data_IF_720365043087
#
_entry.id   IF_720365043087
#
_cell.length_a   1.000
_cell.length_b   1.000
_cell.length_c   1.000
_cell.angle_alpha   90.00
_cell.angle_beta   90.00
_cell.angle_gamma   90.00
#
_symmetry.space_group_name_H-M   'P 1'
#
loop_
_entity.id
_entity.type
_entity.pdbx_description
1 polymer ?
#
# COMPACT_ATOMS: atom_id res chain seq x y z
N UNK A 1 7.11 -4.92 -3.38
CA UNK A 1 7.39 -5.17 -2.20
C UNK A 1 5.73 -5.31 -1.58
N UNK A 2 5.62 -6.16 -0.57
CA UNK A 2 4.38 -6.76 -0.09
C UNK A 2 3.73 -7.89 -1.46
N UNK A 3 4.63 -9.02 -1.50
CA UNK A 3 3.65 -9.62 -2.69
C UNK A 3 2.42 -10.15 -2.40
N UNK A 4 2.31 -10.32 -1.12
CA UNK A 4 0.70 -11.04 -0.69
C UNK A 4 0.99 -12.42 -1.24
N UNK A 5 -0.26 -12.53 -2.26
CA UNK A 5 -0.29 -13.72 -2.99
C UNK A 5 0.26 -14.11 -4.47
N UNK A 6 0.78 -12.80 -5.09
CA UNK A 6 1.89 -12.93 -6.25
C UNK A 6 0.97 -12.51 -7.29
N UNK A 7 -0.76 -12.20 -7.29
CA UNK A 7 -1.28 -11.59 -8.07
C UNK A 7 -0.85 -10.20 -9.23
N UNK A 8 0.00 -9.52 -8.59
CA UNK A 8 0.83 -8.85 -9.20
C UNK A 8 1.75 -8.65 -10.17
N UNK A 9 2.70 -9.48 -9.40
CA UNK A 9 3.88 -9.97 -10.04
C UNK A 9 3.97 -11.10 -11.27
N UNK A 10 2.50 -11.72 -11.31
CA UNK A 10 2.13 -12.81 -12.19
C UNK A 10 1.66 -11.61 -13.08
N UNK A 11 0.88 -10.74 -13.03
CA UNK A 11 0.08 -9.47 -13.82
C UNK A 11 1.54 -8.96 -14.54
N UNK A 12 2.37 -8.13 -13.70
CA UNK A 12 3.39 -7.96 -14.69
C UNK A 12 4.23 -8.65 -15.56
N UNK A 13 4.66 -10.11 -15.43
CA UNK A 13 4.96 -11.14 -16.38
C UNK A 13 4.01 -11.53 -17.15
N UNK A 14 2.61 -11.16 -17.44
CA UNK A 14 1.98 -11.05 -18.43
C UNK A 14 1.82 -10.22 -19.30
N UNK A 15 2.27 -8.89 -18.64
CA UNK A 15 2.41 -7.17 -19.51
C UNK A 15 3.71 -7.16 -19.90
N UNK A 16 4.80 -8.18 -19.93
CA UNK A 16 5.59 -8.19 -20.53
C UNK A 16 7.36 -8.34 -19.77
N UNK A 17 6.87 -8.07 -18.34
CA UNK A 17 7.90 -8.03 -17.54
C UNK A 17 8.65 -9.32 -17.62
N UNK A 18 10.22 -9.18 -17.44
CA UNK A 18 11.02 -10.12 -17.67
C UNK A 18 11.16 -10.92 -16.77
N UNK A 19 11.44 -10.20 -15.35
CA UNK A 19 11.69 -10.85 -13.91
C UNK A 19 10.91 -10.16 -12.94
N UNK A 20 10.09 -10.84 -11.68
CA UNK A 20 9.84 -10.15 -10.99
C UNK A 20 10.49 -11.01 -9.54
N UNK A 21 10.26 -9.84 -8.61
CA UNK A 21 11.16 -10.32 -7.20
C UNK A 21 9.98 -9.75 -6.48
N UNK A 22 9.65 -10.69 -5.48
CA UNK A 22 8.49 -10.14 -4.65
C UNK A 22 9.22 -10.48 -2.71
N UNK A 23 9.09 -9.81 -1.84
CA UNK A 23 9.17 -9.46 -0.75
C UNK A 23 7.64 -9.69 0.07
N UNK A 24 7.96 -10.34 1.23
CA UNK A 24 7.01 -10.33 2.12
C UNK A 24 7.16 -11.09 3.15
N UNK A 25 7.04 -10.34 4.36
CA UNK A 25 6.90 -10.54 5.47
C UNK A 25 5.89 -11.87 6.31
N UNK A 26 5.34 -12.49 5.29
CA UNK A 26 4.62 -13.72 5.74
C UNK A 26 4.76 -14.71 4.82
N UNK A 27 5.66 -15.78 5.38
CA UNK A 27 6.23 -16.71 5.25
C UNK A 27 4.94 -17.66 4.17
N UNK A 28 3.76 -17.74 5.07
CA UNK A 28 3.16 -18.67 4.23
C UNK A 28 2.55 -17.69 2.98
N UNK A 29 2.10 -16.37 2.89
CA UNK A 29 1.88 -15.72 1.92
C UNK A 29 2.84 -15.66 0.73
N UNK A 30 4.16 -16.19 0.79
CA UNK A 30 5.07 -16.14 -0.14
C UNK A 30 5.25 -17.72 -0.67
N UNK A 31 4.91 -18.71 0.35
CA UNK A 31 4.84 -19.76 -0.14
C UNK A 31 3.58 -19.76 -1.60
N UNK A 32 1.88 -19.11 -0.66
CA UNK A 32 1.52 -19.84 -2.01
C UNK A 32 1.62 -18.02 -3.05
N UNK A 33 2.57 -17.33 -3.53
CA UNK A 33 2.92 -16.53 -4.46
C UNK A 33 3.94 -18.05 -4.89
N UNK A 34 4.63 -18.79 -4.97
CA UNK A 34 5.24 -19.22 -5.50
C UNK A 34 4.26 -21.11 -5.90
N UNK A 35 3.38 -21.25 -5.38
CA UNK A 35 1.94 -22.23 -5.74
C UNK A 35 1.62 -21.61 -6.62
N UNK A 36 0.86 -20.51 -6.78
CA UNK A 36 0.79 -19.58 -8.12
C UNK A 36 1.65 -20.10 -8.88
N UNK A 37 2.43 -19.40 -8.93
CA UNK A 37 3.64 -19.60 -10.74
C UNK A 37 4.12 -21.06 -10.52
N UNK A 38 4.20 -21.83 -10.03
CA UNK A 38 3.96 -23.68 -10.08
C UNK A 38 3.01 -23.80 -11.00
N UNK A 39 1.65 -23.24 -10.27
CA UNK A 39 0.58 -23.75 -11.17
C UNK A 39 0.19 -23.05 -12.90
N UNK A 40 0.70 -21.91 -12.38
CA UNK A 40 0.44 -21.31 -14.17
C UNK A 40 1.66 -21.91 -15.02
N UNK A 41 2.28 -22.28 -14.46
CA UNK A 41 3.50 -23.26 -15.06
C UNK A 41 4.57 -22.58 -15.48
N UNK A 42 4.79 -21.20 -14.70
CA UNK A 42 6.14 -19.88 -15.12
C UNK A 42 7.41 -20.56 -14.63
N UNK A 43 8.46 -20.52 -15.36
CA UNK A 43 9.89 -20.88 -15.50
C UNK A 43 10.28 -19.97 -14.33
N UNK A 44 10.92 -20.97 -13.25
CA UNK A 44 11.18 -20.49 -12.22
C UNK A 44 12.58 -19.49 -12.60
N UNK A 45 13.41 -19.24 -13.70
CA UNK A 45 13.99 -18.35 -14.09
C UNK A 45 13.34 -16.66 -13.79
N UNK A 46 11.99 -16.77 -14.42
CA UNK A 46 11.23 -15.38 -14.36
C UNK A 46 10.99 -14.97 -13.09
N UNK A 47 11.28 -15.18 -11.81
CA UNK A 47 10.61 -15.33 -10.75
C UNK A 47 11.76 -15.41 -9.38
N UNK A 48 11.59 -14.41 -7.93
CA UNK A 48 11.79 -14.52 -7.09
C UNK A 48 11.23 -14.42 -5.93
N UNK A 49 10.39 -15.38 -5.18
CA UNK A 49 9.56 -14.47 -3.60
C UNK A 49 10.26 -14.86 -2.37
N UNK A 50 10.47 -14.28 -1.58
CA UNK A 50 11.42 -14.19 -0.23
C UNK A 50 10.58 -13.65 0.58
N UNK A 51 10.67 -14.41 1.86
CA UNK A 51 10.21 -13.77 3.24
C UNK A 51 11.44 -13.15 3.91
N UNK A 52 11.15 -11.53 3.96
CA UNK A 52 11.76 -11.04 4.55
C UNK A 52 11.27 -9.49 4.76
N UNK A 53 11.38 -8.92 5.63
CA UNK A 53 11.33 -7.34 6.24
C UNK A 53 11.55 -6.44 5.03
N UNK A 54 10.67 -5.75 4.63
CA UNK A 54 11.04 -4.77 3.50
C UNK A 54 11.80 -3.47 3.78
N UNK A 55 11.76 -3.47 4.73
CA UNK A 55 13.08 -1.94 4.93
C UNK A 55 14.46 -2.81 4.70
N UNK A 56 14.57 -3.91 6.02
CA UNK A 56 15.99 -4.67 5.88
C UNK A 56 16.22 -4.80 4.51
N UNK A 57 15.37 -5.52 3.17
CA UNK A 57 15.55 -6.04 2.10
C UNK A 57 16.06 -4.87 1.03
N UNK A 58 15.42 -3.97 1.42
CA UNK A 58 15.57 -2.41 0.59
C UNK A 58 16.61 -1.54 0.98
N UNK A 59 17.29 -1.76 2.20
CA UNK A 59 18.92 -1.10 2.73
C UNK A 59 20.17 -2.44 2.40
N UNK A 60 19.65 -3.52 1.67
CA UNK A 60 20.47 -4.27 1.75
C UNK A 60 20.75 -4.40 0.04
N UNK A 61 19.79 -3.66 -0.58
CA UNK A 61 19.53 -3.81 -2.38
C UNK A 61 20.33 -3.05 -2.65
N UNK A 62 21.27 -2.64 -3.56
CA UNK A 62 21.85 -2.02 -4.74
C UNK A 62 20.96 -0.96 -4.93
N UNK A 63 22.06 0.52 -4.89
CA UNK A 63 20.72 1.45 -6.12
C UNK A 63 20.64 0.69 -7.57
N UNK A 64 19.52 1.39 -7.77
CA UNK A 64 19.05 1.07 -9.03
C UNK A 64 19.28 0.08 -9.60
N UNK A 65 18.60 -1.03 -8.74
CA UNK A 65 18.65 -2.66 -8.74
C UNK A 65 17.19 -2.64 -10.14
N UNK A 66 16.18 -2.40 -9.53
CA UNK A 66 14.98 -2.69 -10.32
C UNK A 66 14.48 -1.84 -11.16
N UNK A 67 13.91 -1.82 -12.46
CA UNK A 67 13.31 -1.04 -13.40
C UNK A 67 12.11 -0.32 -12.97
N UNK A 68 11.27 -0.95 -11.98
CA UNK A 68 10.27 -0.88 -11.55
C UNK A 68 9.96 -1.20 -9.77
N UNK A 69 9.59 -0.31 -9.12
CA UNK A 69 9.25 -1.28 -7.47
C UNK A 69 7.37 -0.60 -7.84
N UNK A 70 7.28 -2.14 -7.17
CA UNK A 70 5.15 -1.71 -6.46
C UNK A 70 5.45 -1.80 -5.22
N UNK A 71 4.52 -0.90 -4.92
CA UNK A 71 4.11 -0.81 -3.00
C UNK A 71 2.73 -0.44 -3.08
N UNK A 72 1.74 -1.85 -3.37
CA UNK A 72 0.49 -2.16 -3.60
C UNK A 72 -0.16 -2.44 -1.74
N UNK A 73 -0.82 -1.41 -1.43
CA UNK A 73 -1.38 -1.81 0.04
C UNK A 73 -0.91 -2.16 1.17
N UNK A 74 0.61 -1.63 1.01
CA UNK A 74 1.68 -1.24 2.06
C UNK A 74 1.98 -0.38 3.08
N UNK A 75 1.98 0.88 2.25
CA UNK A 75 2.77 1.96 2.42
C UNK A 75 1.66 2.40 4.02
N UNK A 76 0.93 1.94 4.07
CA UNK A 76 0.23 2.41 5.81
C UNK A 76 0.19 1.45 6.20
N UNK A 77 0.93 0.22 6.48
CA UNK A 77 1.47 -0.63 7.91
C UNK A 77 3.00 -0.14 7.75
N UNK A 78 3.54 0.80 7.42
CA UNK A 78 4.86 1.29 8.16
C UNK A 78 4.69 2.19 8.66
N UNK A 79 5.38 2.37 10.04
CA UNK A 79 5.30 3.76 11.07
C UNK A 79 6.48 4.71 10.42
N UNK A 80 7.53 5.07 9.51
CA UNK A 80 8.35 5.64 9.29
C UNK A 80 8.04 5.56 7.17
N UNK A 81 6.42 5.84 6.59
CA UNK A 81 6.33 5.47 5.37
C UNK A 81 7.21 6.60 4.22
N UNK A 82 7.69 7.47 4.59
CA UNK A 82 8.80 8.47 3.83
C UNK A 82 9.75 7.62 3.95
N UNK A 83 10.62 7.29 5.15
CA UNK A 83 11.59 5.82 4.94
C UNK A 83 11.55 5.15 3.74
N UNK A 84 10.32 4.58 3.51
CA UNK A 84 10.20 3.28 2.63
C UNK A 84 10.36 4.05 0.94
N UNK A 85 9.55 5.31 1.15
CA UNK A 85 9.45 5.88 -0.28
C UNK A 85 11.13 6.62 -0.90
N UNK A 86 11.70 6.67 0.40
CA UNK A 86 13.48 7.04 0.02
C UNK A 86 13.95 5.64 -0.19
N UNK A 87 13.76 4.14 -0.02
CA UNK A 87 14.82 3.01 -0.31
C UNK A 87 13.97 2.43 -1.59
N UNK A 88 12.70 2.65 -1.81
CA UNK A 88 12.25 2.36 -3.12
C UNK A 88 12.43 3.36 -4.04
N UNK A 89 12.84 4.65 -4.02
CA UNK A 89 14.06 5.52 -4.75
C UNK A 89 14.78 5.34 -5.36
N UNK A 90 15.33 4.98 -4.29
CA UNK A 90 17.07 4.60 -4.36
C UNK A 90 16.70 3.11 -4.90
N UNK A 91 16.36 2.32 -4.59
CA UNK A 91 16.21 0.81 -4.96
C UNK A 91 15.68 0.85 -7.03
N UNK A 92 14.57 2.14 -7.04
CA UNK A 92 14.30 2.08 -8.63
C UNK A 92 15.44 2.65 -9.58
N UNK A 93 14.81 2.15 -10.96
CA UNK A 93 15.81 2.89 -12.01
C UNK A 93 14.70 4.19 -12.67
N UNK A 94 13.37 4.10 -12.95
CA UNK A 94 12.74 4.33 -13.74
C UNK A 94 11.72 4.89 -12.90
N UNK A 95 10.77 3.95 -12.43
CA UNK A 95 9.40 3.92 -12.00
C UNK A 95 8.86 3.34 -10.32
N UNK A 96 8.28 4.14 -9.75
CA UNK A 96 7.76 3.64 -8.62
C UNK A 96 6.15 3.49 -8.99
N UNK A 97 5.74 3.07 -8.62
CA UNK A 97 3.98 2.67 -8.61
C UNK A 97 3.61 2.20 -7.16
N UNK A 98 2.72 3.04 -6.49
CA UNK A 98 2.37 3.37 -5.27
C UNK A 98 0.59 2.95 -4.93
N UNK A 99 0.45 2.89 -4.68
CA UNK A 99 -0.83 2.27 -4.17
C UNK A 99 -1.41 2.01 -2.46
N UNK A 100 -2.39 3.00 -1.86
CA UNK A 100 -2.38 3.06 -0.55
C UNK A 100 -3.42 4.12 0.09
N UNK A 101 -4.04 3.50 0.98
CA UNK A 101 -4.65 4.13 2.10
C UNK A 101 -4.51 6.04 2.13
N UNK A 102 -5.30 6.63 2.38
CA UNK A 102 -5.20 7.81 2.62
C UNK A 102 -5.61 7.78 4.23
N UNK A 103 -5.39 9.45 4.69
CA UNK A 103 -6.31 9.98 6.19
C UNK A 103 -7.91 9.68 5.80
N UNK A 104 -8.41 9.81 5.19
CA UNK A 104 -9.90 9.44 4.34
C UNK A 104 -9.98 8.91 4.84
N UNK A 105 -9.26 7.67 4.83
CA UNK A 105 -9.60 6.11 5.23
C UNK A 105 -10.31 5.95 6.47
N UNK A 106 -9.16 6.96 7.48
CA UNK A 106 -10.07 6.61 8.97
C UNK A 106 -11.45 7.21 8.85
N UNK A 107 -11.75 7.98 8.21
CA UNK A 107 -13.66 8.54 8.27
C UNK A 107 -14.92 6.52 8.00
N UNK A 108 -14.05 6.04 7.78
CA UNK A 108 -14.66 4.36 7.49
C UNK A 108 -14.72 3.50 8.32
N UNK A 109 -13.64 3.48 9.59
CA UNK A 109 -13.42 2.31 10.08
C UNK A 109 -14.17 2.34 11.13
N UNK A 110 -15.13 3.23 11.51
CA UNK A 110 -16.26 3.16 12.41
C UNK A 110 -16.46 4.38 13.42
N UNK A 111 -17.31 4.27 14.11
CA UNK A 111 -17.56 5.77 15.29
C UNK A 111 -16.27 6.36 16.05
N UNK A 112 -15.52 5.44 16.18
CA UNK A 112 -14.28 5.84 16.75
C UNK A 112 -13.27 5.62 16.19
N UNK A 113 -13.23 6.20 14.77
CA UNK A 113 -12.21 6.31 13.80
C UNK A 113 -12.15 7.52 14.05
N UNK A 114 -10.40 8.02 13.88
CA UNK A 114 -10.34 9.34 14.24
C UNK A 114 -10.55 10.58 13.40
N UNK A 115 -11.38 9.78 12.09
CA UNK A 115 -11.69 10.53 10.91
C UNK A 115 -13.56 11.24 11.32
N UNK A 116 -13.85 10.63 12.18
CA UNK A 116 -15.47 10.61 12.25
C UNK A 116 -15.20 11.35 13.33
N UNK A 117 -14.01 12.30 13.82
CA UNK A 117 -14.12 13.26 14.93
C UNK A 117 -14.72 14.51 14.21
N UNK A 118 -15.15 15.34 14.96
CA UNK A 118 -15.67 16.90 14.20
C UNK A 118 -14.60 17.51 13.52
N UNK A 119 -13.48 17.54 14.25
CA UNK A 119 -12.29 18.73 13.80
C UNK A 119 -11.81 17.53 12.69
N UNK A 120 -12.05 16.52 11.72
CA UNK A 120 -11.59 15.91 10.62
C UNK A 120 -12.18 16.31 9.68
N UNK A 121 -12.73 17.70 9.13
CA UNK A 121 -12.92 18.55 8.02
C UNK A 121 -12.12 18.07 7.00
N UNK A 122 -12.75 18.32 5.57
CA UNK A 122 -12.58 18.39 4.46
C UNK A 122 -11.50 19.48 3.94
N UNK A 123 -11.37 20.57 4.62
CA UNK A 123 -9.95 21.61 4.96
C UNK A 123 -8.89 20.73 5.29
N UNK A 124 -9.04 20.15 6.71
CA UNK A 124 -7.90 19.57 7.48
C UNK A 124 -7.53 18.28 6.38
N UNK A 125 -8.14 17.56 6.29
CA UNK A 125 -7.90 16.39 5.22
C UNK A 125 -6.98 16.85 4.07
N UNK A 126 -6.97 17.95 3.32
CA UNK A 126 -6.46 18.51 2.35
C UNK A 126 -4.99 19.09 2.96
N UNK A 127 -4.61 19.51 3.87
CA UNK A 127 -3.34 19.91 4.72
C UNK A 127 -2.39 18.44 4.50
N UNK A 128 -1.29 18.94 4.45
CA UNK A 128 -0.18 17.76 4.33
C UNK A 128 0.03 17.24 5.70
N UNK A 129 -0.34 16.40 6.58
CA UNK A 129 -0.38 15.60 7.58
C UNK A 129 -0.44 14.02 7.35
N UNK A 130 -0.63 13.23 8.49
CA UNK A 130 -0.74 12.39 8.67
C UNK A 130 -0.88 11.55 10.03
N UNK A 131 -2.03 10.66 10.10
CA UNK A 131 -2.74 10.33 11.03
C UNK A 131 -2.12 8.49 11.44
N UNK A 132 -1.62 8.80 12.71
CA UNK A 132 -1.28 7.15 12.86
C UNK A 132 -2.48 6.73 13.91
N UNK A 133 -2.88 5.41 13.41
CA UNK A 133 -3.92 4.88 14.37
C UNK A 133 -3.10 3.88 14.64
N UNK A 134 -3.46 3.01 16.19
CA UNK A 134 -3.34 1.63 16.40
C UNK A 134 -4.55 0.66 16.23
N UNK A 135 -3.54 -0.44 14.95
CA UNK A 135 -4.24 -1.22 14.65
C UNK A 135 -3.48 -2.64 15.18
N UNK A 136 -5.20 -3.89 14.95
CA UNK A 136 -4.29 -5.33 15.72
C UNK A 136 -3.06 -5.26 14.99
N UNK A 137 -2.12 -6.05 15.59
CA UNK A 137 -1.11 -6.49 14.79
C UNK A 137 -1.20 -7.93 14.72
N UNK A 138 -1.62 -8.61 15.48
CA UNK A 138 -2.06 -9.90 15.09
C UNK A 138 -2.56 -10.58 14.04
N UNK A 139 -1.33 -11.33 13.56
CA UNK A 139 -2.57 -11.92 12.53
C UNK A 139 -1.83 -13.89 12.86
N UNK A 140 -3.01 -14.80 12.29
CA UNK A 140 -3.32 -15.71 12.03
C UNK A 140 -1.76 -16.73 12.17
N UNK A 141 -0.84 -16.19 12.03
CA UNK A 141 0.27 -16.73 11.63
C UNK A 141 1.89 -15.76 11.81
N UNK A 142 1.82 -14.20 12.05
CA UNK A 142 2.14 -13.50 12.48
C UNK A 142 2.09 -12.37 12.94
N UNK A 143 2.91 -11.35 13.68
CA UNK A 143 2.44 -10.21 13.87
C UNK A 143 3.40 -9.24 12.81
N UNK A 144 2.41 -8.34 12.89
CA UNK A 144 2.92 -6.94 11.64
C UNK A 144 4.46 -6.59 12.41
N UNK A 145 5.24 -6.23 11.44
CA UNK A 145 6.57 -5.59 12.16
C UNK A 145 6.22 -4.62 12.93
N UNK A 146 7.41 -4.21 13.75
CA UNK A 146 6.80 -2.90 15.02
C UNK A 146 5.77 -3.27 15.54
N UNK A 147 5.46 -4.80 15.82
CA UNK A 147 4.32 -4.47 16.81
C UNK A 147 4.62 -4.48 18.23
N UNK A 148 3.72 -3.87 19.44
CA UNK A 148 4.06 -4.01 20.79
C UNK A 148 2.56 -4.01 21.22
N UNK A 149 3.12 -4.33 22.72
CA UNK A 149 1.91 -4.96 23.49
C UNK A 149 1.55 -4.00 24.40
N UNK A 150 -0.13 -3.72 24.22
CA UNK A 150 -0.74 -2.65 25.32
C UNK A 150 -2.08 -3.29 25.95
N UNK A 151 -2.34 -3.36 27.14
CA UNK A 151 -3.13 -4.09 28.17
C UNK A 151 -3.50 -5.54 27.00
N UNK A 152 -2.49 -6.17 27.09
CA UNK A 152 -2.41 -7.70 26.65
C UNK A 152 -2.64 -7.86 25.21
N UNK A 153 -2.87 -6.85 24.21
CA UNK A 153 -3.02 -7.26 23.13
C UNK A 153 -1.81 -6.22 22.39
N UNK A 154 -1.39 -6.92 21.03
CA UNK A 154 -0.72 -6.67 20.51
C UNK A 154 -1.17 -5.69 19.34
N UNK A 155 -0.18 -5.09 19.04
CA UNK A 155 -0.72 -3.55 18.00
C UNK A 155 0.29 -3.36 17.43
N UNK A 156 0.20 -2.98 16.18
CA UNK A 156 1.29 -2.05 15.69
C UNK A 156 0.52 -0.58 15.24
N UNK A 157 1.29 0.70 14.40
CA UNK A 157 0.56 1.31 13.82
C UNK A 157 0.65 1.48 12.70
N UNK A 158 -1.08 1.81 12.56
CA UNK A 158 -1.16 2.26 10.96
C UNK A 158 -1.44 4.05 10.35
N UNK A 159 -0.16 4.18 9.48
CA UNK A 159 0.08 5.42 9.09
C UNK A 159 -0.41 5.99 8.17
N UNK A 160 -1.54 6.76 8.43
CA UNK A 160 -2.69 7.40 6.87
C UNK A 160 -1.96 8.41 6.54
N UNK A 161 -1.31 8.66 5.26
CA UNK A 161 -0.92 10.71 5.28
C UNK A 161 -2.51 10.67 4.10
N UNK A 162 -1.93 12.32 4.33
CA UNK A 162 -3.39 12.72 3.30
C UNK A 162 -2.67 12.81 1.85
N UNK A 163 -3.25 13.09 0.80
CA UNK A 163 -2.70 13.09 -0.53
C UNK A 163 -1.44 14.16 -0.55
N UNK A 164 -2.00 15.35 0.14
CA UNK A 164 -1.05 16.58 -0.08
C UNK A 164 0.42 15.90 1.01
N UNK A 165 -0.14 15.75 1.62
CA UNK A 165 1.30 14.43 2.63
C UNK A 165 2.29 14.01 1.72
N UNK A 166 1.68 13.10 0.79
CA UNK A 166 2.15 12.26 0.03
C UNK A 166 2.92 13.11 -1.02
N UNK A 167 2.23 13.97 -2.24
CA UNK A 167 2.93 14.85 -3.06
C UNK A 167 4.03 15.36 -2.58
N UNK A 168 4.09 16.47 -0.89
CA UNK A 168 4.62 16.86 -0.14
C UNK A 168 6.58 15.57 -0.31
N UNK A 169 5.78 14.85 0.09
CA UNK A 169 7.05 13.95 0.07
C UNK A 169 7.53 13.38 -0.50
N UNK A 170 7.18 13.63 -1.91
CA UNK A 170 8.02 13.21 -3.48
C UNK A 170 8.21 14.34 -3.64
N UNK A 171 7.95 15.82 -3.51
CA UNK A 171 8.51 17.01 -4.04
C UNK A 171 10.18 17.07 -2.92
N UNK A 172 10.12 16.55 -1.76
CA UNK A 172 11.25 16.25 -1.10
C UNK A 172 12.24 15.91 -1.47
N UNK A 173 12.29 14.68 -1.85
CA UNK A 173 12.50 13.77 -2.98
C UNK A 173 13.16 14.55 -3.90
N UNK A 174 12.39 15.18 -4.77
CA UNK A 174 12.90 15.60 -6.15
C UNK A 174 12.34 14.61 -7.13
N UNK A 175 11.27 14.17 -6.77
CA UNK A 175 10.51 12.74 -7.40
C UNK A 175 9.06 13.97 -8.31
N UNK A 176 8.97 13.55 -9.48
CA UNK A 176 8.40 13.46 -10.20
C UNK A 176 7.02 12.78 -10.16
N UNK A 177 5.72 12.84 -10.64
CA UNK A 177 4.72 11.63 -10.22
C UNK A 177 3.43 12.03 -11.00
N UNK A 178 2.58 11.38 -11.34
CA UNK A 178 1.17 11.20 -11.66
C UNK A 178 0.12 10.43 -11.13
N UNK A 179 -0.89 11.33 -10.80
CA UNK A 179 -1.91 10.71 -9.77
C UNK A 179 -2.32 9.85 -10.74
N UNK A 180 -2.67 8.28 -10.75
CA UNK A 180 -3.56 7.72 -11.89
C UNK A 180 -5.08 7.91 -11.73
N UNK A 181 -5.77 8.56 -12.77
CA UNK A 181 -7.25 8.76 -12.40
C UNK A 181 -8.06 7.06 -13.37
N UNK A 182 -8.80 7.14 -12.10
CA UNK A 182 -9.64 5.79 -11.88
C UNK A 182 -11.25 6.14 -12.36
N UNK A 183 -11.62 7.33 -12.78
CA UNK A 183 -12.53 7.85 -13.27
C UNK A 183 -13.74 6.75 -14.53
N UNK A 184 -12.60 6.40 -15.25
CA UNK A 184 -13.22 5.30 -15.82
C UNK A 184 -13.49 4.29 -15.65
N UNK A 185 -13.13 3.61 -14.49
CA UNK A 185 -13.13 1.74 -13.77
C UNK A 185 -14.05 2.09 -12.75
N UNK A 186 -15.00 3.40 -12.14
CA UNK A 186 -15.55 3.28 -11.73
C UNK A 186 -17.38 3.09 -11.98
N UNK A 187 -17.70 1.94 -11.78
CA UNK A 187 -19.43 1.39 -12.06
C UNK A 187 -19.94 1.99 -11.10
N UNK A 188 -19.86 2.88 -9.81
CA UNK A 188 -20.80 3.66 -9.47
C UNK A 188 -20.75 5.05 -8.90
N UNK A 189 -20.76 5.87 -9.40
CA UNK A 189 -20.61 7.56 -9.31
C UNK A 189 -21.35 8.08 -7.91
N UNK A 190 -20.58 7.01 -6.97
CA UNK A 190 -21.42 7.80 -5.62
C UNK A 190 -19.71 7.65 -4.71
N UNK A 191 -19.68 8.44 -3.59
CA UNK A 191 -18.68 8.07 -3.08
C UNK A 191 -18.73 7.35 -1.81
N UNK A 192 -17.49 6.78 -1.35
CA UNK A 192 -18.13 5.20 -0.32
C UNK A 192 -18.32 5.93 1.03
N UNK A 193 -18.20 7.24 1.71
CA UNK A 193 -18.35 8.04 2.34
C UNK A 193 -19.61 8.09 2.38
N UNK A 194 -20.42 8.36 1.20
CA UNK A 194 -21.91 7.89 1.49
C UNK A 194 -22.69 6.76 1.71
N UNK A 195 -21.87 5.86 1.61
CA UNK A 195 -22.46 4.25 1.86
C UNK A 195 -22.81 4.15 3.68
N UNK A 196 -23.79 4.86 4.13
CA UNK A 196 -24.20 4.55 5.44
C UNK A 196 -24.49 3.12 6.17
N UNK A 197 -24.43 2.13 5.32
CA UNK A 197 -25.12 0.94 5.78
C UNK A 197 -23.56 -0.12 5.55
N UNK A 198 -23.31 -1.10 6.50
CA UNK A 198 -22.49 -2.39 6.18
C UNK A 198 -22.78 -2.80 4.68
N UNK A 199 -23.87 -3.36 4.80
CA UNK A 199 -24.61 -3.67 3.04
C UNK A 199 -23.81 -2.57 1.92
N UNK A 200 -24.11 -1.73 2.30
CA UNK A 200 -24.08 -0.78 1.16
C UNK A 200 -21.58 -0.70 0.61
N UNK A 201 -21.37 -0.23 1.91
CA UNK A 201 -20.35 -0.71 1.77
C UNK A 201 -19.73 -1.82 1.20
N UNK A 202 -20.45 -2.92 1.41
CA UNK A 202 -19.94 -4.55 0.89
C UNK A 202 -20.23 -4.51 -0.50
N UNK A 203 -20.99 -3.92 -1.01
CA UNK A 203 -21.86 -3.92 -2.15
C UNK A 203 -21.36 -2.42 -3.06
N UNK A 204 -19.83 -1.97 -2.65
CA UNK A 204 -19.50 -1.10 -3.29
C UNK A 204 -18.35 -1.66 -4.10
N UNK A 205 -18.41 -0.83 -5.21
CA UNK A 205 -16.98 -1.34 -6.18
C UNK A 205 -16.35 -0.30 -5.53
N UNK A 206 -14.48 -1.22 -5.64
CA UNK A 206 -13.16 -0.72 -5.44
C UNK A 206 -12.81 0.62 -5.62
N UNK A 207 -13.47 0.43 -6.98
CA UNK A 207 -12.95 2.20 -7.84
C UNK A 207 -13.92 3.16 -7.19
N UNK A 208 -15.04 3.16 -6.29
CA UNK A 208 -15.62 4.13 -5.80
C UNK A 208 -14.51 4.53 -4.44
N UNK A 209 -13.54 3.63 -4.16
CA UNK A 209 -12.45 3.92 -3.21
C UNK A 209 -11.71 5.35 -3.08
N UNK A 210 -11.06 4.78 -4.73
CA UNK A 210 -10.00 6.00 -5.46
C UNK A 210 -10.96 7.39 -5.58
N UNK A 211 -11.99 7.26 -5.88
CA UNK A 211 -13.38 8.43 -6.53
C UNK A 211 -13.42 9.11 -5.53
N UNK A 212 -13.71 8.78 -3.90
CA UNK A 212 -13.82 9.08 -2.88
C UNK A 212 -12.40 9.47 -2.24
N UNK A 213 -11.24 9.79 -2.73
CA UNK A 213 -9.86 9.41 -1.99
C UNK A 213 -9.45 9.13 -0.86
N UNK A 214 -10.52 8.01 -0.24
CA UNK A 214 -9.92 7.12 0.71
C UNK A 214 -9.10 6.30 -0.13
N UNK A 215 -8.50 5.42 -1.34
CA UNK A 215 -7.54 5.40 -1.82
C UNK A 215 -6.72 6.33 -2.58
N UNK A 216 -5.68 6.27 -3.08
CA UNK A 216 -5.03 6.85 -4.11
C UNK A 216 -3.93 6.11 -4.42
N UNK A 217 -3.66 6.30 -6.18
CA UNK A 217 -2.26 5.29 -6.77
C UNK A 217 -1.89 6.80 -7.36
N UNK A 218 -0.15 6.65 -7.26
CA UNK A 218 0.41 7.19 -8.09
C UNK A 218 1.64 6.24 -9.19
N UNK A 219 2.22 6.70 -9.81
CA UNK A 219 3.17 6.81 -10.92
C UNK A 219 3.96 7.74 -10.50
N UNK A 220 5.42 7.38 -9.74
CA UNK A 220 6.50 8.04 -9.84
C UNK A 220 7.58 7.92 -10.58
N UNK A 221 8.26 8.78 -11.21
CA UNK A 221 9.41 8.86 -11.97
C UNK A 221 10.51 9.05 -10.93
N UNK A 222 11.78 8.17 -11.21
CA UNK A 222 13.02 8.58 -10.14
C UNK A 222 14.11 8.95 -10.97
#
# INVERSE_FOLDING_TARGET
IGSHTGIFSWAALQLGAKFVHGIDVEKRTVKRCMDLFLNENISSSKYKFETDNIIDFLEKVERKSFNTVFCFGVLYYMTEPLRLIKLMARAAKETILIDTFTASYSAVQGKDAPATHPILTNQILNLPLMISCPTQAEKKDYNLPESFSRKGRDLSLTSLPTQSMLELWFESLGLTWKKLDWSNHTTRPCSFRDLVTPEQKLASHWADVYESGIRVSYKIYV
#
